data_IF_885726660869
#
_entry.id   IF_885726660869
#
_cell.length_a   1.000
_cell.length_b   1.000
_cell.length_c   1.000
_cell.angle_alpha   90.00
_cell.angle_beta   90.00
_cell.angle_gamma   90.00
#
_symmetry.space_group_name_H-M   'P 1'
#
loop_
_entity.id
_entity.type
_entity.pdbx_description
1 polymer ?
#
# COMPACT_ATOMS: atom_id res chain seq x y z
N UNK A 1 6.12 19.07 11.93
CA UNK A 1 6.55 19.90 10.37
C UNK A 1 6.21 19.18 9.32
N UNK A 2 6.18 17.72 9.55
CA UNK A 2 5.33 17.23 7.95
C UNK A 2 3.97 17.61 7.98
N UNK A 3 2.86 16.86 9.20
CA UNK A 3 1.61 17.37 9.56
C UNK A 3 1.36 18.73 8.70
N UNK A 4 1.69 19.94 9.24
CA UNK A 4 1.97 21.11 8.48
C UNK A 4 2.27 20.86 7.21
N UNK A 5 3.54 19.90 6.72
CA UNK A 5 3.42 20.57 4.92
C UNK A 5 2.56 19.49 4.28
N UNK A 6 1.72 18.49 4.46
CA UNK A 6 0.50 17.57 4.37
C UNK A 6 -0.27 18.46 3.85
N UNK A 7 -0.91 19.41 5.13
CA UNK A 7 -1.53 20.37 5.18
C UNK A 7 -1.72 21.50 3.95
N UNK A 8 -0.81 22.11 3.85
CA UNK A 8 -0.14 22.95 2.85
C UNK A 8 -0.32 22.57 1.42
N UNK A 9 0.05 21.24 1.40
CA UNK A 9 -0.17 20.65 -0.09
C UNK A 9 -1.15 20.17 -0.16
N UNK A 10 -1.94 19.59 0.61
CA UNK A 10 -3.57 19.53 0.09
C UNK A 10 -3.98 20.63 -0.09
N UNK A 11 -3.80 21.74 0.87
CA UNK A 11 -4.81 23.14 -0.32
C UNK A 11 -4.55 23.77 -1.17
N UNK A 12 -2.99 23.29 -1.75
CA UNK A 12 -2.50 23.75 -3.08
C UNK A 12 -3.37 22.52 -3.75
N UNK A 13 -3.08 21.16 -3.63
CA UNK A 13 -3.52 20.41 -4.82
C UNK A 13 -5.42 20.64 -5.27
N UNK A 14 -5.95 20.92 -3.48
CA UNK A 14 -7.64 21.58 -4.10
C UNK A 14 -7.56 22.38 -4.85
N UNK A 15 -6.38 23.52 -4.68
CA UNK A 15 -6.71 24.67 -5.60
C UNK A 15 -6.91 24.44 -6.98
N UNK A 16 -5.75 23.65 -7.39
CA UNK A 16 -5.18 23.25 -8.32
C UNK A 16 -5.84 22.36 -8.95
N UNK A 17 -7.16 22.14 -8.36
CA UNK A 17 -7.59 20.23 -9.09
C UNK A 17 -6.82 19.07 -9.11
N UNK A 18 -5.50 18.99 -8.67
CA UNK A 18 -5.33 17.76 -8.75
C UNK A 18 -5.47 16.84 -7.41
N UNK A 19 -5.43 15.17 -8.04
CA UNK A 19 -5.80 14.56 -6.49
C UNK A 19 -4.02 14.46 -6.02
N UNK A 20 -4.37 14.39 -4.37
CA UNK A 20 -3.51 13.91 -3.35
C UNK A 20 -3.30 12.72 -3.10
N UNK A 21 -2.11 11.90 -3.77
CA UNK A 21 -1.63 10.88 -2.78
C UNK A 21 -0.95 11.44 -1.60
N UNK A 22 -1.47 10.32 -0.14
CA UNK A 22 -0.50 10.72 0.75
C UNK A 22 -0.05 9.70 1.57
N UNK A 23 1.40 9.47 1.27
CA UNK A 23 1.90 8.58 2.02
C UNK A 23 2.33 8.62 3.62
N UNK A 24 1.41 7.61 4.03
CA UNK A 24 1.33 7.81 5.71
C UNK A 24 2.28 6.60 5.98
N UNK A 25 3.41 6.39 6.38
CA UNK A 25 4.12 5.38 7.57
C UNK A 25 4.15 5.91 9.03
N UNK A 26 3.87 5.20 10.11
CA UNK A 26 3.87 5.76 11.75
C UNK A 26 5.58 5.44 11.83
N UNK A 27 6.30 6.30 11.35
CA UNK A 27 7.51 5.86 12.02
C UNK A 27 8.43 7.22 13.19
N UNK A 28 9.66 6.78 13.91
CA UNK A 28 10.39 7.39 14.97
C UNK A 28 10.13 6.83 16.04
N UNK A 29 10.94 7.04 16.86
CA UNK A 29 11.68 7.00 18.31
C UNK A 29 10.72 6.16 19.27
N UNK A 30 8.87 6.81 19.09
CA UNK A 30 8.12 6.49 19.73
C UNK A 30 7.18 4.91 18.92
N UNK A 31 7.46 4.73 17.59
CA UNK A 31 6.90 3.80 16.91
C UNK A 31 7.49 2.09 17.00
N UNK A 32 6.99 1.43 17.87
CA UNK A 32 7.66 0.30 17.95
C UNK A 32 7.40 -0.89 17.24
N UNK A 33 6.58 -0.60 16.25
CA UNK A 33 6.64 -1.61 15.24
C UNK A 33 5.64 -1.00 14.05
N UNK A 34 6.25 -0.66 12.85
CA UNK A 34 5.85 -0.08 11.92
C UNK A 34 4.74 -0.29 11.21
N UNK A 35 4.23 -1.68 11.57
CA UNK A 35 2.91 -2.39 10.89
C UNK A 35 2.46 -2.90 11.86
N UNK A 36 2.37 -1.98 12.86
CA UNK A 36 0.99 -2.02 13.77
C UNK A 36 -0.11 -1.89 13.43
N UNK A 37 -1.29 -2.69 13.45
CA UNK A 37 -2.52 -2.22 12.52
C UNK A 37 -3.35 -0.66 13.80
N UNK A 38 -2.96 -0.54 14.83
CA UNK A 38 -3.12 0.63 15.49
C UNK A 38 -2.69 1.87 15.03
N UNK A 39 -0.84 1.67 15.09
CA UNK A 39 -0.48 3.24 14.64
C UNK A 39 -0.71 3.20 12.97
N UNK A 40 -0.51 2.38 12.18
CA UNK A 40 -1.11 2.37 10.45
C UNK A 40 -2.64 2.89 10.14
N UNK A 41 -3.19 2.47 10.99
CA UNK A 41 -4.97 2.90 11.27
C UNK A 41 -5.09 4.52 11.19
N UNK A 42 -3.95 4.91 12.22
CA UNK A 42 -3.90 5.97 13.31
C UNK A 42 -3.22 7.12 11.95
N UNK A 43 -1.63 6.95 11.55
CA UNK A 43 -1.43 7.45 10.57
C UNK A 43 -1.85 7.88 8.85
N UNK A 44 -2.55 6.92 8.93
CA UNK A 44 -3.31 6.34 7.50
C UNK A 44 -4.85 7.67 7.90
N UNK A 45 -5.56 7.41 8.77
CA UNK A 45 -6.59 8.41 9.41
C UNK A 45 -5.95 9.72 9.72
N UNK A 46 -5.14 10.12 9.51
CA UNK A 46 -4.48 11.53 9.75
C UNK A 46 -4.63 11.89 8.05
N UNK A 47 -4.20 10.97 7.35
CA UNK A 47 -3.99 11.41 6.02
C UNK A 47 -5.38 11.89 5.41
N UNK A 48 -5.82 10.92 5.97
CA UNK A 48 -7.73 11.18 5.17
C UNK A 48 -7.86 13.00 5.74
N UNK A 49 -8.34 13.17 6.87
CA UNK A 49 -8.60 13.95 7.67
C UNK A 49 -7.66 15.62 7.13
N UNK A 50 -6.49 15.07 6.64
CA UNK A 50 -5.41 16.45 6.07
C UNK A 50 -5.82 16.76 4.27
N UNK A 51 -7.09 16.12 3.77
CA UNK A 51 -7.75 16.08 2.60
C UNK A 51 -6.73 15.25 1.43
N UNK A 52 -6.06 14.27 1.63
CA UNK A 52 -6.01 13.02 0.78
C UNK A 52 -7.00 12.56 0.39
N UNK A 53 -6.34 12.28 -1.19
CA UNK A 53 -7.44 11.50 -2.10
C UNK A 53 -6.99 10.05 -2.19
N UNK A 54 -6.18 9.65 -2.20
CA UNK A 54 -5.67 8.85 -1.98
C UNK A 54 -4.29 8.27 -0.72
N UNK A 55 -4.62 7.25 0.27
CA UNK A 55 -3.39 6.67 1.02
C UNK A 55 -2.56 6.04 0.65
N UNK A 56 -1.36 5.88 0.51
CA UNK A 56 -0.35 5.11 1.10
C UNK A 56 0.51 4.88 1.96
N UNK A 57 0.20 3.29 2.01
CA UNK A 57 0.73 2.98 4.08
C UNK A 57 1.62 1.38 3.61
N UNK A 58 1.80 0.88 4.88
CA UNK A 58 2.27 -0.49 5.05
C UNK A 58 1.23 -1.28 5.46
N UNK A 59 1.00 -2.64 4.95
CA UNK A 59 0.63 -3.73 4.89
C UNK A 59 0.91 -4.22 6.32
N UNK A 60 -0.35 -4.62 7.45
CA UNK A 60 0.21 -4.89 8.52
C UNK A 60 0.33 -6.33 9.32
N UNK A 61 0.52 -6.84 8.15
CA UNK A 61 0.97 -8.63 7.92
C UNK A 61 -0.12 -9.35 8.16
N UNK A 62 -1.31 -9.34 8.06
CA UNK A 62 -2.57 -9.79 7.61
C UNK A 62 -4.10 -9.78 7.17
N UNK A 63 -4.80 -10.07 6.60
CA UNK A 63 -6.22 -9.40 5.73
C UNK A 63 -6.22 -8.93 7.06
N UNK A 64 -6.70 -9.69 8.14
CA UNK A 64 -7.97 -9.01 9.33
C UNK A 64 -7.13 -7.79 9.79
N UNK A 65 -6.02 -7.80 9.96
CA UNK A 65 -5.29 -6.38 11.32
C UNK A 65 -5.49 -5.61 9.89
N UNK A 66 -5.36 -5.54 8.39
CA UNK A 66 -5.37 -4.69 7.43
C UNK A 66 -6.41 -4.16 7.07
N UNK A 67 -7.48 -4.76 7.59
CA UNK A 67 -8.83 -4.50 7.22
C UNK A 67 -9.52 -3.54 8.51
N UNK A 68 -8.69 -3.57 9.47
CA UNK A 68 -8.88 -2.17 10.42
C UNK A 68 -8.18 -1.13 9.98
N UNK A 69 -7.14 -1.12 9.07
CA UNK A 69 -6.42 0.19 8.49
C UNK A 69 -7.56 0.67 7.22
N UNK A 70 -7.56 0.16 6.51
CA UNK A 70 -8.90 -0.52 5.30
C UNK A 70 -10.16 0.69 5.66
N UNK A 71 -11.31 -0.12 7.31
CA UNK A 71 -12.50 0.70 7.47
C UNK A 71 -11.85 1.54 8.18
N UNK A 72 -10.90 2.32 8.51
CA UNK A 72 -10.25 3.61 8.84
C UNK A 72 -10.30 4.35 7.76
N UNK A 73 -10.42 4.42 6.39
CA UNK A 73 -10.02 5.01 5.87
C UNK A 73 -11.02 4.88 4.86
N UNK A 74 -12.01 6.29 4.82
CA UNK A 74 -12.86 6.14 3.66
C UNK A 74 -12.71 6.82 2.39
N UNK A 75 -11.25 6.86 2.25
CA UNK A 75 -10.87 6.73 0.55
C UNK A 75 -10.21 5.95 0.01
N UNK A 76 -9.29 5.78 -1.14
CA UNK A 76 -8.72 4.33 -1.17
C UNK A 76 -7.42 4.20 -0.67
N UNK A 77 -7.29 3.05 0.09
CA UNK A 77 -6.09 2.88 0.79
C UNK A 77 -5.47 1.66 -0.41
N UNK A 78 -3.91 1.86 -0.82
CA UNK A 78 -2.54 1.19 -1.07
C UNK A 78 -1.65 1.03 -0.50
N UNK A 79 -1.37 -0.33 -0.61
CA UNK A 79 0.25 -0.92 0.13
C UNK A 79 1.24 -0.16 -0.46
N UNK A 80 2.63 -0.56 0.06
CA UNK A 80 3.38 -0.19 0.23
C UNK A 80 4.22 -2.01 -0.38
N UNK A 81 5.27 -1.91 -0.87
CA UNK A 81 5.58 -3.29 -1.43
C UNK A 81 7.04 -3.55 -0.07
N UNK A 82 7.42 -2.01 0.52
CA UNK A 82 8.30 -2.68 1.49
C UNK A 82 10.05 -2.92 0.80
N UNK A 83 10.91 -3.77 1.85
CA UNK A 83 12.11 -4.23 1.02
C UNK A 83 12.02 -5.46 -0.10
N UNK A 84 12.98 -5.20 -0.82
CA UNK A 84 12.73 -6.36 -1.55
C UNK A 84 13.00 -7.79 -0.94
N UNK A 85 12.11 -8.81 -1.19
CA UNK A 85 11.55 -10.00 -0.50
C UNK A 85 12.52 -11.05 -0.96
N UNK A 86 13.19 -11.89 -0.49
CA UNK A 86 13.47 -13.33 -0.48
C UNK A 86 12.71 -14.02 -1.46
N UNK A 87 11.66 -14.14 -1.10
CA UNK A 87 10.40 -14.89 -1.86
C UNK A 87 9.43 -14.48 -2.85
N UNK A 88 9.36 -14.44 -4.10
CA UNK A 88 8.17 -14.03 -4.85
C UNK A 88 6.91 -13.97 -4.36
N UNK A 89 6.85 -15.38 -4.27
CA UNK A 89 5.72 -16.00 -3.85
C UNK A 89 5.03 -14.98 -1.87
N UNK A 90 5.56 -15.19 -1.25
CA UNK A 90 5.11 -14.42 -0.29
C UNK A 90 5.19 -13.10 -0.40
N UNK A 91 5.68 -12.41 -1.17
CA UNK A 91 5.23 -10.89 -1.67
C UNK A 91 3.89 -10.97 -2.37
N UNK A 92 3.88 -11.59 -3.47
CA UNK A 92 2.19 -12.50 -3.88
C UNK A 92 1.44 -12.18 -2.83
N UNK A 93 1.87 -13.27 -2.21
CA UNK A 93 0.63 -13.28 -1.36
C UNK A 93 0.48 -12.36 -0.19
N UNK A 94 1.19 -11.43 0.19
CA UNK A 94 1.34 -10.39 0.74
C UNK A 94 0.25 -9.16 -0.02
N UNK A 95 0.63 -9.25 -1.85
CA UNK A 95 -0.84 -8.30 -2.44
C UNK A 95 -1.87 -9.08 -2.40
N UNK A 96 -2.04 -9.84 -2.83
CA UNK A 96 -3.24 -10.66 -2.69
C UNK A 96 -3.94 -10.70 -1.26
N UNK A 97 -2.87 -10.96 -0.26
CA UNK A 97 -3.71 -10.50 1.07
C UNK A 97 -4.76 -9.28 1.41
N UNK A 98 -3.40 -8.25 1.01
CA UNK A 98 -3.94 -7.01 1.34
C UNK A 98 -4.81 -6.41 0.37
N UNK A 99 -5.48 -6.71 -1.04
CA UNK A 99 -6.52 -6.59 -1.72
C UNK A 99 -7.78 -7.38 -1.34
N UNK A 100 -7.93 -8.49 -0.61
CA UNK A 100 -8.78 -9.33 -0.27
C UNK A 100 -9.30 -8.60 1.04
N UNK A 101 -8.53 -7.85 1.67
CA UNK A 101 -8.44 -6.57 2.96
C UNK A 101 -9.17 -5.51 2.61
N UNK A 102 -9.63 -5.44 0.98
CA UNK A 102 -10.04 -4.23 0.66
C UNK A 102 -9.01 -3.15 0.57
N UNK A 103 -7.77 -3.37 0.28
CA UNK A 103 -7.08 -2.49 -0.29
C UNK A 103 -7.32 -2.09 -1.78
N UNK A 104 -7.36 -0.95 -2.31
CA UNK A 104 -7.85 -0.29 -3.74
C UNK A 104 -6.35 -0.88 -4.42
N UNK A 105 -5.57 -1.08 -4.29
CA UNK A 105 -4.26 -1.49 -5.01
C UNK A 105 -3.61 -1.16 -4.55
N UNK A 106 -2.23 -1.46 -5.13
CA UNK A 106 -0.35 -1.60 -4.54
C UNK A 106 0.50 -0.19 -5.16
N UNK A 107 1.51 0.10 -4.10
CA UNK A 107 2.48 1.24 -5.23
C UNK A 107 3.89 0.41 -4.62
N UNK A 108 4.31 -0.35 -5.45
CA UNK A 108 5.20 -1.34 -5.24
C UNK A 108 7.09 -0.75 -5.91
N UNK A 109 7.87 -0.78 -5.58
CA UNK A 109 8.81 -0.62 -6.26
C UNK A 109 10.14 -1.67 -6.29
N UNK A 110 10.56 -2.07 -4.95
CA UNK A 110 12.03 -2.77 -5.25
C UNK A 110 11.42 -3.86 -5.79
N UNK A 111 10.30 -4.60 -5.41
CA UNK A 111 9.93 -6.00 -5.41
C UNK A 111 9.55 -6.03 -6.87
N UNK A 112 9.57 -5.02 -7.83
CA UNK A 112 9.22 -4.84 -9.38
C UNK A 112 10.45 -4.74 -10.27
N UNK A 113 11.23 -3.53 -9.58
CA UNK A 113 12.19 -3.27 -10.38
C UNK A 113 13.44 -3.76 -9.45
N UNK A 114 13.80 -4.89 -8.81
CA UNK A 114 14.86 -5.87 -8.70
C UNK A 114 14.46 -7.09 -8.91
N UNK A 115 13.56 -7.29 -9.45
CA UNK A 115 13.18 -8.92 -9.46
C UNK A 115 14.03 -9.15 -11.12
N UNK A 116 14.32 -10.19 -11.31
CA UNK A 116 15.20 -10.51 -12.47
C UNK A 116 14.51 -10.36 -13.49
N UNK A 117 12.73 -10.88 -13.49
CA UNK A 117 11.79 -10.57 -14.86
C UNK A 117 11.17 -9.55 -14.51
N UNK A 118 11.01 -7.87 -13.97
CA UNK A 118 10.65 -6.91 -14.03
C UNK A 118 9.34 -6.37 -14.77
N UNK A 119 8.80 -7.24 -16.12
CA UNK A 119 7.79 -7.18 -16.36
C UNK A 119 6.95 -8.21 -16.41
N UNK A 120 7.65 -9.43 -15.93
CA UNK A 120 6.47 -10.56 -15.62
C UNK A 120 5.97 -10.16 -14.50
N UNK A 121 6.66 -9.96 -13.38
CA UNK A 121 6.79 -9.37 -12.28
C UNK A 121 5.73 -7.95 -12.13
N UNK A 122 5.16 -6.96 -13.04
CA UNK A 122 4.69 -6.33 -13.25
C UNK A 122 2.89 -6.96 -13.17
N UNK A 123 3.37 -7.43 -14.75
CA UNK A 123 1.95 -8.48 -15.20
C UNK A 123 1.57 -9.46 -14.10
N UNK A 124 1.84 -9.98 -13.16
CA UNK A 124 1.50 -10.78 -12.22
C UNK A 124 0.62 -10.18 -10.87
N UNK A 125 1.74 -8.74 -10.56
CA UNK A 125 0.88 -7.79 -9.66
C UNK A 125 -0.50 -7.56 -10.40
N UNK A 126 -0.65 -7.15 -11.89
CA UNK A 126 -1.40 -6.62 -12.19
C UNK A 126 -2.64 -7.61 -12.49
N UNK A 127 -2.77 -9.03 -12.76
CA UNK A 127 -3.48 -10.43 -12.94
C UNK A 127 -3.86 -10.19 -11.24
N UNK A 128 -3.57 -10.16 -10.21
CA UNK A 128 -4.14 -9.89 -8.39
C UNK A 128 -4.54 -8.90 -8.68
N UNK A 129 -4.36 -7.67 -9.02
CA UNK A 129 -4.99 -6.70 -8.27
C UNK A 129 -5.89 -6.39 -9.35
N UNK A 130 -6.22 -6.42 -10.79
CA UNK A 130 -7.32 -6.18 -11.25
C UNK A 130 -8.12 -7.00 -12.28
N UNK A 131 -7.58 -8.33 -11.76
CA UNK A 131 -8.22 -9.45 -12.16
C UNK A 131 -8.55 -10.43 -11.50
N UNK A 132 -8.07 -10.52 -10.58
CA UNK A 132 -8.62 -11.41 -9.19
C UNK A 132 -8.19 -12.60 -9.25
N UNK A 133 -6.75 -12.64 -10.05
CA UNK A 133 -6.27 -14.06 -10.00
C UNK A 133 -5.32 -14.49 -9.15
N UNK A 134 -5.41 -15.96 -8.27
CA UNK A 134 -4.95 -16.44 -7.30
C UNK A 134 -3.45 -16.42 -7.31
N UNK A 135 -2.72 -16.18 -6.21
CA UNK A 135 -1.16 -16.30 -6.45
C UNK A 135 -0.78 -17.40 -6.85
N UNK A 136 -1.74 -18.55 -7.12
CA UNK A 136 -0.53 -19.84 -7.93
C UNK A 136 -0.39 -19.14 -9.61
N UNK A 137 -1.63 -18.73 -9.82
CA UNK A 137 -1.47 -18.25 -11.31
C UNK A 137 -0.81 -16.87 -11.75
N UNK A 138 -0.38 -15.88 -10.40
CA UNK A 138 0.59 -15.08 -10.12
C UNK A 138 2.20 -15.68 -10.61
N UNK A 139 1.88 -16.67 -9.96
CA UNK A 139 3.48 -17.19 -9.56
C UNK A 139 3.71 -17.68 -10.89
N UNK A 140 2.83 -18.66 -12.02
CA UNK A 140 2.96 -19.08 -12.98
C UNK A 140 3.49 -18.12 -14.33
N UNK A 141 2.83 -16.95 -13.88
CA UNK A 141 3.14 -15.88 -15.20
C UNK A 141 4.27 -15.57 -14.64
N UNK A 142 4.92 -15.07 -13.29
CA UNK A 142 6.34 -14.96 -13.24
C UNK A 142 7.52 -15.88 -13.67
N UNK A 143 7.29 -17.35 -13.05
CA UNK A 143 8.10 -18.43 -14.17
C UNK A 143 8.07 -18.83 -15.14
N UNK A 144 6.89 -18.49 -16.03
CA UNK A 144 6.63 -19.17 -17.53
C UNK A 144 7.46 -18.05 -18.31
#
# INVERSE_FOLDING_TARGET
>A
EQISFLARSSRACSRLGLPLLAMMYPRGAKIQDEHSPKEVSHAARIGVELGADVVKTNYTGSPESFKLVVESSHIPVVIAGGPKTSSTREFLKMVSDAISAGAAGVSIGRNVFQHEEPRKMAEALKAIVHEGASVDYAMEVVEG
#
